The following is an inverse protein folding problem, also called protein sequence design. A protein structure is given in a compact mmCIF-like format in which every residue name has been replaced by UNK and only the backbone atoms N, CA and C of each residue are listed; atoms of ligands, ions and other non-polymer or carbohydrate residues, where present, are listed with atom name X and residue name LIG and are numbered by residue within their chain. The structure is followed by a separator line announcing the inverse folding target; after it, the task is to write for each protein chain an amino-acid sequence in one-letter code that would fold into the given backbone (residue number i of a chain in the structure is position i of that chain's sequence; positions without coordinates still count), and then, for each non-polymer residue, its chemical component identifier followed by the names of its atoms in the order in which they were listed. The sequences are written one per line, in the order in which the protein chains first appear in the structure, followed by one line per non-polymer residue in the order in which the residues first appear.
data_IF_561505153844
#
_entry.id   IF_561505153844
#
_cell.length_a   1.000
_cell.length_b   1.000
_cell.length_c   1.000
_cell.angle_alpha   90.00
_cell.angle_beta   90.00
_cell.angle_gamma   90.00
#
_symmetry.space_group_name_H-M   'P 1'
#
loop_
_entity.id
_entity.type
_entity.pdbx_description
1 polymer ?
#
# COMPACT_ATOMS: atom_id res chain seq x y z
N UNK A 1 21.03 14.29 -22.17
CA UNK A 1 20.92 15.43 -22.70
C UNK A 1 22.45 15.91 -22.12
N UNK A 2 22.81 16.39 -23.51
CA UNK A 2 24.61 17.55 -23.47
C UNK A 2 24.14 18.51 -22.33
N UNK A 3 25.05 18.69 -21.30
CA UNK A 3 25.07 19.61 -20.20
C UNK A 3 26.60 20.56 -19.80
N UNK A 4 26.85 20.62 -21.09
CA UNK A 4 27.85 21.70 -22.09
C UNK A 4 27.53 22.46 -22.34
N UNK A 5 28.06 23.53 -22.25
CA UNK A 5 27.47 25.09 -22.94
C UNK A 5 28.89 25.68 -23.09
N UNK A 6 28.70 26.60 -24.77
CA UNK A 6 29.87 26.82 -25.11
C UNK A 6 30.23 28.08 -24.88
N UNK A 7 31.86 28.08 -23.98
CA UNK A 7 32.33 29.30 -23.33
C UNK A 7 32.87 30.43 -24.60
N UNK A 8 33.24 31.64 -24.66
CA UNK A 8 33.71 32.23 -25.36
C UNK A 8 34.84 32.10 -26.45
N UNK A 9 35.74 31.31 -25.93
CA UNK A 9 36.88 30.53 -26.81
C UNK A 9 36.69 29.58 -26.77
N UNK A 10 35.58 28.93 -27.17
CA UNK A 10 35.22 27.20 -27.95
C UNK A 10 35.10 26.64 -26.97
N UNK A 11 35.66 26.81 -25.84
CA UNK A 11 35.74 25.70 -25.20
C UNK A 11 34.23 25.22 -24.33
N UNK A 12 34.09 23.89 -24.02
CA UNK A 12 32.69 23.41 -23.69
C UNK A 12 33.31 23.30 -22.31
N UNK A 13 32.47 24.24 -21.53
CA UNK A 13 32.39 23.92 -19.93
C UNK A 13 31.36 23.39 -19.43
N UNK A 14 31.08 22.45 -18.38
CA UNK A 14 30.39 21.73 -17.85
C UNK A 14 29.68 22.72 -17.16
N UNK A 15 28.14 22.66 -17.00
CA UNK A 15 27.31 23.27 -16.33
C UNK A 15 26.66 22.83 -14.93
N UNK A 16 27.61 22.77 -14.00
CA UNK A 16 27.14 22.14 -12.68
C UNK A 16 25.76 21.72 -12.11
N UNK A 17 25.65 23.40 -12.60
CA UNK A 17 24.33 23.86 -12.01
C UNK A 17 22.76 23.72 -12.89
N UNK A 18 23.03 23.08 -14.30
CA UNK A 18 21.92 22.14 -14.65
C UNK A 18 22.35 21.00 -14.64
N UNK A 19 23.20 19.97 -14.35
CA UNK A 19 22.77 18.67 -13.92
C UNK A 19 22.57 18.46 -12.42
N UNK A 20 22.86 19.55 -11.42
CA UNK A 20 21.75 19.65 -9.88
C UNK A 20 20.45 19.30 -9.84
N UNK A 21 20.00 20.52 -11.29
CA UNK A 21 18.62 20.58 -10.83
C UNK A 21 17.56 19.45 -11.64
N UNK A 22 18.58 18.58 -12.53
CA UNK A 22 17.45 17.54 -13.10
C UNK A 22 17.74 16.43 -12.51
N UNK A 23 18.84 15.79 -11.45
CA UNK A 23 19.07 14.82 -10.65
C UNK A 23 18.41 15.18 -9.36
N UNK A 24 17.49 15.90 -9.38
CA UNK A 24 16.44 16.17 -8.36
C UNK A 24 14.93 15.06 -8.49
N UNK A 25 14.60 15.40 -9.78
CA UNK A 25 13.40 14.51 -10.55
C UNK A 25 13.51 13.35 -10.29
N UNK A 26 14.85 13.05 -10.83
CA UNK A 26 15.05 11.43 -10.98
C UNK A 26 14.97 10.88 -9.68
N UNK A 27 15.75 11.59 -8.72
CA UNK A 27 15.58 10.72 -7.20
C UNK A 27 14.00 11.00 -6.79
N UNK A 28 13.51 11.48 -7.01
CA UNK A 28 12.01 11.76 -6.78
C UNK A 28 10.91 10.66 -7.50
N UNK A 29 11.33 10.47 -8.43
CA UNK A 29 10.92 9.50 -9.73
C UNK A 29 11.05 8.15 -8.96
N UNK A 30 11.97 8.24 -8.76
CA UNK A 30 12.55 6.36 -8.03
C UNK A 30 12.39 6.35 -6.90
N UNK A 31 12.27 7.18 -5.75
CA UNK A 31 11.16 7.07 -4.50
C UNK A 31 9.95 6.40 -4.67
N UNK A 32 8.99 7.65 -5.56
CA UNK A 32 7.74 7.51 -5.84
C UNK A 32 7.71 5.38 -6.77
N UNK A 33 8.38 5.26 -6.98
CA UNK A 33 8.60 3.84 -8.10
C UNK A 33 8.24 2.78 -6.96
N UNK A 34 9.53 2.96 -6.03
CA UNK A 34 9.61 2.20 -4.68
C UNK A 34 8.92 2.28 -3.80
N UNK A 35 8.33 2.77 -3.63
CA UNK A 35 7.00 2.53 -2.38
C UNK A 35 5.45 2.69 -3.12
N UNK A 36 5.63 2.90 -4.41
CA UNK A 36 4.45 1.88 -5.51
C UNK A 36 4.74 0.43 -5.14
N UNK A 37 5.80 0.06 -5.39
CA UNK A 37 6.14 -1.27 -5.50
C UNK A 37 5.79 -1.73 -4.22
N UNK A 38 6.61 -1.36 -3.26
CA UNK A 38 6.33 -1.83 -1.48
C UNK A 38 5.07 -1.83 -1.41
N UNK A 39 4.16 -0.83 -1.77
CA UNK A 39 2.35 -0.70 -1.26
C UNK A 39 1.74 -2.41 -2.45
N UNK A 40 2.41 -2.72 -3.70
CA UNK A 40 1.40 -3.54 -4.12
C UNK A 40 1.88 -4.86 -3.56
N UNK A 41 3.13 -5.03 -3.21
CA UNK A 41 3.95 -6.31 -2.93
C UNK A 41 3.48 -6.40 -1.50
N UNK A 42 2.85 -5.70 -0.44
CA UNK A 42 2.25 -5.77 1.13
C UNK A 42 0.83 -5.48 0.75
N UNK A 43 0.25 -5.38 -0.28
CA UNK A 43 -1.18 -5.43 -0.23
C UNK A 43 -1.70 -6.73 -0.35
N UNK A 44 -1.22 -7.75 -0.56
CA UNK A 44 -2.04 -8.94 0.17
C UNK A 44 -1.93 -9.74 1.10
N UNK A 45 -1.44 -9.23 1.86
CA UNK A 45 -1.65 -9.63 3.56
C UNK A 45 -2.62 -8.99 4.32
N UNK A 46 -3.72 -8.16 3.28
CA UNK A 46 -4.76 -7.36 4.37
C UNK A 46 -6.25 -8.03 4.10
N UNK A 47 -6.03 -9.84 2.35
CA UNK A 47 -7.32 -9.97 2.47
C UNK A 47 -7.99 -10.95 3.79
N UNK A 48 -8.79 -10.55 4.49
CA UNK A 48 -9.63 -11.12 5.32
C UNK A 48 -9.61 -12.87 4.92
N UNK A 49 -8.68 -13.90 5.94
CA UNK A 49 -9.09 -14.74 5.50
C UNK A 49 -10.38 -15.65 6.12
N UNK A 50 -10.91 -15.86 4.86
CA UNK A 50 -11.92 -16.43 4.82
C UNK A 50 -11.93 -17.70 5.56
N UNK A 51 -12.41 -17.57 6.98
CA UNK A 51 -12.38 -18.99 7.67
C UNK A 51 -13.39 -20.08 7.26
N UNK A 52 -12.50 -21.50 7.37
CA UNK A 52 -13.57 -22.29 6.95
C UNK A 52 -13.56 -23.66 8.37
N UNK A 53 -14.79 -24.27 8.41
CA UNK A 53 -15.64 -24.87 9.50
C UNK A 53 -15.92 -26.14 9.15
N UNK A 54 -15.85 -26.91 10.26
CA UNK A 54 -16.68 -28.43 9.99
C UNK A 54 -18.23 -28.47 9.35
N UNK A 55 -18.54 -28.89 8.84
CA UNK A 55 -20.16 -29.08 8.97
C UNK A 55 -20.63 -29.83 10.01
N UNK A 56 -21.51 -29.71 10.80
CA UNK A 56 -21.59 -31.17 11.76
C UNK A 56 -22.50 -32.21 11.28
N UNK A 57 -23.02 -32.83 10.28
CA UNK A 57 -23.84 -33.44 9.63
C UNK A 57 -22.93 -34.24 9.13
N UNK A 58 -21.66 -34.16 8.27
CA UNK A 58 -21.02 -34.88 7.61
C UNK A 58 -19.55 -34.65 8.02
N UNK A 59 -19.17 -33.60 8.84
CA UNK A 59 -17.82 -33.21 8.70
C UNK A 59 -16.66 -32.82 7.59
N UNK A 60 -17.48 -32.70 6.45
CA UNK A 60 -16.08 -32.06 5.77
C UNK A 60 -16.19 -30.57 5.83
N UNK A 61 -15.20 -30.17 5.38
CA UNK A 61 -14.47 -28.81 5.14
C UNK A 61 -15.67 -27.69 4.30
N UNK A 62 -16.30 -26.92 5.00
CA UNK A 62 -17.29 -25.82 4.57
C UNK A 62 -16.66 -24.58 4.83
N UNK A 63 -17.27 -23.67 4.03
CA UNK A 63 -17.18 -21.99 4.02
C UNK A 63 -17.54 -21.53 5.47
N UNK A 64 -16.87 -21.02 6.25
CA UNK A 64 -17.84 -20.48 7.53
C UNK A 64 -19.21 -19.29 7.44
N UNK A 65 -19.23 -18.89 6.03
CA UNK A 65 -19.98 -18.00 5.60
C UNK A 65 -21.48 -19.22 4.95
N UNK A 66 -21.15 -20.64 4.63
CA UNK A 66 -21.99 -21.67 3.78
C UNK A 66 -23.63 -21.73 5.35
N UNK A 67 -24.20 -21.24 4.25
CA UNK A 67 -25.71 -21.58 4.75
C UNK A 67 -26.07 -23.23 4.34
N UNK A 68 -25.29 -23.89 3.59
CA UNK A 68 -25.55 -24.88 3.05
C UNK A 68 -24.51 -25.55 2.88
N UNK A 69 -24.79 -26.68 3.09
CA UNK A 69 -23.37 -27.93 3.01
C UNK A 69 -23.41 -28.40 1.36
N UNK A 70 -22.38 -27.65 0.44
CA UNK A 70 -22.12 -28.17 -0.70
C UNK A 70 -22.12 -30.14 -1.09
N UNK A 71 -21.62 -30.65 0.60
CA UNK A 71 -21.39 -32.18 0.52
C UNK A 71 -22.48 -33.17 0.54
N UNK A 72 -23.50 -32.55 2.09
CA UNK A 72 -24.28 -33.67 2.03
C UNK A 72 -25.91 -33.01 1.90
N UNK A 73 -25.94 -31.27 1.54
CA UNK A 73 -26.87 -30.37 1.35
C UNK A 73 -27.63 -29.91 2.49
N UNK A 74 -26.99 -30.43 3.65
CA UNK A 74 -27.95 -30.04 5.33
C UNK A 74 -27.58 -28.50 4.87
N UNK A 75 -28.76 -27.76 6.08
CA UNK A 75 -28.77 -26.72 6.33
C UNK A 75 -27.84 -26.06 7.46
N UNK A 76 -26.86 -25.19 7.30
CA UNK A 76 -25.76 -25.09 8.66
C UNK A 76 -25.97 -23.71 8.75
N UNK A 77 -26.16 -23.58 10.13
CA UNK A 77 -25.66 -21.82 10.41
C UNK A 77 -24.04 -21.38 9.80
N UNK A 78 -24.33 -20.47 9.39
CA UNK A 78 -22.91 -19.50 9.78
C UNK A 78 -22.51 -18.56 10.58
N UNK A 79 -21.33 -19.24 10.92
CA UNK A 79 -20.61 -18.41 12.47
C UNK A 79 -20.76 -16.93 12.66
N UNK A 80 -20.44 -16.89 10.94
CA UNK A 80 -20.28 -15.06 10.75
C UNK A 80 -21.70 -14.14 11.47
N UNK A 81 -22.74 -15.21 11.63
CA UNK A 81 -23.72 -14.10 12.25
C UNK A 81 -23.35 -14.07 13.63
N UNK A 82 -22.75 -14.82 14.36
CA UNK A 82 -23.19 -15.00 15.75
C UNK A 82 -21.71 -14.11 16.51
N UNK A 83 -20.66 -13.88 15.55
CA UNK A 83 -19.45 -12.80 15.81
C UNK A 83 -19.83 -11.52 15.08
N UNK A 84 -19.98 -11.19 14.10
CA UNK A 84 -20.50 -10.09 13.03
C UNK A 84 -20.77 -8.76 14.54
N UNK A 85 -21.53 -9.53 15.08
CA UNK A 85 -22.08 -7.85 15.76
C UNK A 85 -21.20 -7.10 16.42
N UNK A 86 -19.87 -8.12 16.93
CA UNK A 86 -19.28 -7.06 18.05
C UNK A 86 -17.80 -7.48 17.57
N UNK A 87 -17.15 -8.51 17.42
CA UNK A 87 -15.80 -8.43 16.48
C UNK A 87 -15.44 -8.24 15.40
N UNK A 88 -16.19 -8.51 14.32
CA UNK A 88 -16.04 -7.95 13.27
C UNK A 88 -16.11 -7.05 12.89
N UNK A 89 -16.71 -5.75 13.36
CA UNK A 89 -16.55 -4.28 13.40
C UNK A 89 -15.45 -3.68 14.01
N UNK A 90 -15.29 -4.48 15.01
CA UNK A 90 -13.86 -3.63 15.80
C UNK A 90 -12.56 -3.98 15.39
N UNK A 91 -12.81 -5.39 14.50
CA UNK A 91 -11.43 -5.66 13.25
C UNK A 91 -10.84 -5.39 12.19
N UNK A 92 -12.23 -4.88 11.66
CA UNK A 92 -12.42 -4.52 10.03
C UNK A 92 -11.96 -2.64 10.29
N UNK A 93 -12.62 -2.01 11.55
CA UNK A 93 -12.20 -0.70 11.75
C UNK A 93 -10.64 -0.64 12.20
N UNK A 94 -9.86 -1.87 12.95
CA UNK A 94 -8.61 -1.68 13.28
C UNK A 94 -7.96 -1.68 12.00
N UNK A 95 -8.34 -2.18 11.28
CA UNK A 95 -7.28 -2.72 9.95
C UNK A 95 -7.65 -1.65 9.06
N UNK A 96 -8.77 -0.69 9.09
CA UNK A 96 -9.00 0.14 8.45
C UNK A 96 -8.04 1.44 9.12
N UNK A 97 -8.22 1.21 10.04
CA UNK A 97 -7.16 2.99 11.22
C UNK A 97 -6.30 2.75 11.18
N UNK A 98 -5.72 1.67 11.01
CA UNK A 98 -4.42 1.12 10.95
C UNK A 98 -3.61 1.46 9.43
N UNK A 99 -4.18 0.97 8.35
CA UNK A 99 -4.16 1.75 6.99
C UNK A 99 -4.17 2.86 6.46
N UNK A 100 -5.50 4.26 7.71
CA UNK A 100 -5.68 5.13 7.39
C UNK A 100 -4.34 6.01 8.14
N UNK A 101 -4.04 5.30 9.13
CA UNK A 101 -2.59 5.83 10.32
C UNK A 101 -1.36 5.46 9.41
N UNK A 102 -1.19 4.70 8.68
CA UNK A 102 0.34 4.38 7.94
C UNK A 102 -0.33 5.02 6.74
N UNK A 103 -0.99 5.17 6.05
CA UNK A 103 -1.29 6.02 4.48
C UNK A 103 -0.98 7.23 4.78
N UNK A 104 -1.45 7.76 6.43
CA UNK A 104 -1.83 9.28 6.49
C UNK A 104 -0.13 9.76 7.23
N UNK A 105 0.28 8.48 7.70
CA UNK A 105 2.10 8.95 8.30
C UNK A 105 2.75 8.93 7.14
N UNK A 106 2.84 8.03 5.56
CA UNK A 106 3.39 8.00 4.58
C UNK A 106 3.13 9.49 4.18
N UNK A 107 1.82 9.91 3.84
CA UNK A 107 1.60 10.76 3.14
C UNK A 107 2.11 12.31 3.61
N UNK A 108 2.34 12.47 5.03
CA UNK A 108 3.30 13.44 5.73
C UNK A 108 4.57 13.66 6.06
N UNK A 109 4.92 12.52 5.96
CA UNK A 109 6.76 11.91 5.80
C UNK A 109 6.82 12.56 4.37
N UNK A 110 6.30 12.25 3.26
CA UNK A 110 6.41 12.76 1.88
C UNK A 110 6.08 14.35 1.67
N UNK A 111 5.13 14.84 2.58
CA UNK A 111 4.57 16.08 2.39
C UNK A 111 6.00 16.57 3.13
N UNK A 112 6.53 16.40 4.36
CA UNK A 112 7.79 17.05 5.15
C UNK A 112 9.01 17.17 4.39
N UNK A 113 9.20 16.10 3.67
CA UNK A 113 10.30 15.97 2.97
C UNK A 113 9.96 16.48 1.26
N UNK A 114 8.94 17.24 0.79
CA UNK A 114 8.78 18.02 -0.47
C UNK A 114 9.14 19.30 0.75
N UNK A 115 8.66 19.92 1.61
CA UNK A 115 8.52 20.84 1.98
C UNK A 115 9.94 21.58 2.48
N UNK A 116 10.75 20.66 3.16
CA UNK A 116 12.30 20.81 3.21
C UNK A 116 12.94 20.97 2.45
N UNK A 117 12.70 20.19 1.02
CA UNK A 117 13.52 20.25 0.01
C UNK A 117 13.44 21.47 -0.74
N UNK A 118 11.99 22.35 -0.65
CA UNK A 118 11.61 23.24 -1.21
C UNK A 118 12.03 24.64 -0.58
N UNK A 119 12.47 24.22 1.14
CA UNK A 119 12.74 25.23 1.80
C UNK A 119 14.20 25.53 1.71
N UNK A 120 14.65 24.40 1.50
CA UNK A 120 16.26 24.47 1.29
C UNK A 120 16.63 24.99 0.28
N UNK A 121 16.16 25.33 -1.25
CA UNK A 121 16.16 25.76 -2.44
C UNK A 121 15.94 27.27 -2.57
N UNK A 122 15.32 27.90 -1.80
CA UNK A 122 14.95 29.31 -1.49
C UNK A 122 16.29 29.88 -1.05
#
# INVERSE_FOLDING_TARGET
MDVTVVAGDGYRVNNLGLMSSRQNYMIFGGFVAIAGIIIALVGETFKPSASSVKCPYCAELISAEAVKCKHCGSDVTPLKTIVRADETEASDRLAEVNVKLIAGIVLSVFAAIIGAIIFHRQ
#
